data_IF_621034711311
#
_entry.id   IF_621034711311
#
_cell.length_a   1.000
_cell.length_b   1.000
_cell.length_c   1.000
_cell.angle_alpha   90.00
_cell.angle_beta   90.00
_cell.angle_gamma   90.00
#
_symmetry.space_group_name_H-M   'P 1'
#
loop_
_entity.id
_entity.type
_entity.pdbx_description
1 polymer ?
#
# COMPACT_ATOMS: atom_id res chain seq x y z
N UNK A 1 27.77 -13.92 7.40
CA UNK A 1 26.85 -13.27 7.63
C UNK A 1 27.05 -11.89 8.54
N UNK A 2 28.17 -12.59 9.64
CA UNK A 2 28.98 -11.16 10.38
C UNK A 2 29.95 -10.50 9.46
N UNK A 3 30.48 -10.84 8.06
CA UNK A 3 31.44 -9.83 7.64
C UNK A 3 30.23 -8.44 6.72
N UNK A 4 28.70 -8.36 6.46
CA UNK A 4 28.09 -7.58 5.74
C UNK A 4 27.90 -6.35 6.72
N UNK A 5 27.76 -5.18 6.14
CA UNK A 5 28.14 -3.81 6.56
C UNK A 5 26.62 -3.63 6.88
N UNK A 6 26.02 -2.54 7.23
CA UNK A 6 24.66 -2.41 8.00
C UNK A 6 23.70 -2.38 6.89
N UNK A 7 23.87 -1.38 5.85
CA UNK A 7 23.02 -1.53 4.54
C UNK A 7 23.25 -2.61 3.79
N UNK A 8 24.01 -3.61 4.15
CA UNK A 8 23.67 -4.92 3.35
C UNK A 8 22.38 -6.17 4.15
N UNK A 9 22.07 -5.62 5.17
CA UNK A 9 21.00 -6.12 5.84
C UNK A 9 19.50 -6.09 5.57
N UNK A 10 18.89 -7.11 5.83
CA UNK A 10 17.73 -6.62 5.80
C UNK A 10 17.07 -5.87 6.70
N UNK A 11 16.22 -5.25 6.66
CA UNK A 11 15.62 -4.63 8.27
C UNK A 11 15.58 -5.96 9.35
N UNK A 12 14.51 -6.80 8.96
CA UNK A 12 14.67 -7.62 10.38
C UNK A 12 15.84 -8.44 10.73
N UNK A 13 16.82 -8.46 9.31
CA UNK A 13 18.40 -8.70 10.15
C UNK A 13 19.35 -7.60 10.71
N UNK A 14 18.84 -6.47 10.72
CA UNK A 14 19.15 -5.39 10.84
C UNK A 14 19.01 -5.28 12.58
N UNK A 15 17.26 -5.55 12.84
CA UNK A 15 16.38 -5.45 14.08
C UNK A 15 16.93 -6.54 15.03
N UNK A 16 17.38 -7.94 14.24
CA UNK A 16 17.85 -8.99 15.11
C UNK A 16 19.45 -8.91 15.80
N UNK A 17 20.12 -7.88 14.66
CA UNK A 17 21.50 -7.61 15.23
C UNK A 17 21.36 -6.79 16.96
N UNK A 18 20.91 -5.65 16.38
CA UNK A 18 20.44 -4.54 17.73
C UNK A 18 19.75 -5.15 18.71
N UNK A 19 18.36 -6.02 18.52
CA UNK A 19 17.94 -7.17 19.44
C UNK A 19 19.37 -7.92 20.26
N UNK A 20 20.10 -8.68 19.24
CA UNK A 20 20.95 -9.21 19.78
C UNK A 20 21.99 -8.30 21.07
N UNK A 21 22.54 -7.31 20.53
CA UNK A 21 23.38 -6.44 21.01
C UNK A 21 22.86 -5.97 22.08
N UNK A 22 21.34 -5.60 22.13
CA UNK A 22 20.41 -4.99 23.61
C UNK A 22 20.97 -6.06 24.79
N UNK A 23 20.39 -7.60 24.11
CA UNK A 23 20.48 -8.78 25.10
C UNK A 23 22.06 -8.64 25.73
N UNK A 24 23.22 -8.65 24.89
CA UNK A 24 24.46 -9.15 25.04
C UNK A 24 24.98 -7.98 26.38
N UNK A 25 24.39 -6.83 26.26
CA UNK A 25 24.55 -5.56 27.19
C UNK A 25 23.85 -5.79 28.59
N UNK A 26 23.20 -6.37 28.44
CA UNK A 26 22.51 -7.35 29.62
C UNK A 26 21.06 -5.84 30.13
N UNK A 27 21.24 -5.73 28.82
CA UNK A 27 19.42 -4.85 28.83
C UNK A 27 18.11 -5.35 29.85
N UNK A 28 18.31 -4.84 30.69
CA UNK A 28 16.88 -5.20 31.65
C UNK A 28 15.35 -4.48 31.34
N UNK A 29 15.82 -3.46 30.11
CA UNK A 29 14.13 -3.05 29.18
C UNK A 29 14.54 -2.88 27.76
N UNK A 30 13.46 -3.29 26.83
CA UNK A 30 13.77 -3.21 25.55
C UNK A 30 12.18 -2.27 25.08
N UNK A 31 12.87 -0.97 24.44
CA UNK A 31 11.70 -0.55 23.69
C UNK A 31 11.56 -0.57 21.87
N UNK A 32 11.40 -1.13 21.67
CA UNK A 32 10.36 -1.82 20.11
C UNK A 32 9.67 -0.87 19.52
N UNK A 33 9.90 -0.24 18.60
CA UNK A 33 9.71 0.76 18.15
C UNK A 33 9.12 0.06 16.43
N UNK A 34 7.56 -0.54 15.94
CA UNK A 34 7.33 -0.87 15.48
C UNK A 34 8.10 -2.39 14.59
N UNK A 35 8.54 -3.46 15.33
CA UNK A 35 8.89 -4.41 15.42
C UNK A 35 9.01 -5.14 13.88
N UNK A 36 8.13 -4.96 13.81
CA UNK A 36 7.09 -5.54 12.63
C UNK A 36 6.98 -5.01 11.38
N UNK A 37 7.60 -3.66 10.99
CA UNK A 37 7.01 -3.13 10.08
C UNK A 37 8.23 -3.43 8.88
N UNK A 38 7.27 -4.06 7.67
CA UNK A 38 7.38 -4.17 6.40
C UNK A 38 8.53 -5.64 6.53
N UNK A 39 7.71 -6.29 7.51
CA UNK A 39 7.77 -7.83 7.37
C UNK A 39 6.76 -8.44 6.93
N UNK A 40 6.70 -9.89 6.63
CA UNK A 40 5.49 -11.06 6.19
C UNK A 40 5.30 -11.37 7.11
N UNK A 41 3.94 -11.65 7.07
CA UNK A 41 2.98 -12.35 8.63
C UNK A 41 3.82 -13.79 9.09
N UNK A 42 4.93 -14.12 8.39
CA UNK A 42 5.27 -15.54 9.47
C UNK A 42 6.92 -14.77 9.86
N UNK A 43 7.13 -13.65 9.34
CA UNK A 43 8.48 -13.03 9.87
C UNK A 43 7.93 -12.29 11.23
N UNK A 44 6.92 -11.60 11.17
CA UNK A 44 5.94 -10.78 12.05
C UNK A 44 5.93 -11.75 13.38
N UNK A 45 5.47 -12.72 13.12
CA UNK A 45 4.81 -14.11 14.54
C UNK A 45 6.37 -14.51 14.92
N UNK A 46 7.28 -14.81 13.84
CA UNK A 46 8.69 -14.98 14.86
C UNK A 46 9.23 -14.32 15.53
N UNK A 47 9.34 -12.54 15.38
CA UNK A 47 9.48 -11.66 15.90
C UNK A 47 9.36 -11.53 16.93
N UNK A 48 7.46 -11.61 17.33
CA UNK A 48 6.68 -11.71 18.00
C UNK A 48 7.52 -12.73 19.49
N UNK A 49 7.54 -13.85 18.81
CA UNK A 49 7.96 -15.30 19.54
C UNK A 49 9.25 -15.00 20.48
N UNK A 50 10.02 -14.27 19.61
CA UNK A 50 11.29 -13.88 20.28
C UNK A 50 11.10 -12.24 21.34
N UNK A 51 10.55 -11.81 20.58
CA UNK A 51 10.23 -10.30 22.04
C UNK A 51 9.38 -11.26 23.32
N UNK A 52 8.46 -12.26 23.09
CA UNK A 52 7.75 -12.85 24.73
C UNK A 52 8.76 -13.80 25.13
N UNK A 53 9.61 -14.36 24.23
CA UNK A 53 11.28 -14.96 25.33
C UNK A 53 11.91 -14.26 25.56
N UNK A 54 12.03 -12.98 25.21
CA UNK A 54 12.84 -11.98 25.93
C UNK A 54 12.03 -12.05 27.20
N UNK A 55 10.92 -11.22 26.97
CA UNK A 55 10.03 -10.63 28.28
C UNK A 55 10.25 -12.14 29.33
N UNK A 56 9.94 -13.14 28.73
CA UNK A 56 10.16 -14.52 29.59
C UNK A 56 11.17 -14.64 30.89
N UNK A 57 12.38 -14.04 30.04
CA UNK A 57 13.46 -14.15 31.04
C UNK A 57 13.53 -12.86 31.89
N UNK A 58 12.73 -12.05 32.13
CA UNK A 58 12.67 -11.06 33.00
C UNK A 58 12.65 -9.70 32.55
N UNK A 59 12.76 -9.45 31.21
CA UNK A 59 13.16 -8.13 30.89
C UNK A 59 11.76 -7.43 30.46
N UNK A 60 11.62 -5.63 30.76
CA UNK A 60 11.03 -5.56 30.50
C UNK A 60 10.79 -5.07 29.05
N UNK A 61 9.57 -5.11 28.17
CA UNK A 61 9.06 -4.98 26.89
C UNK A 61 7.88 -4.14 26.47
N UNK A 62 8.33 -2.55 25.63
CA UNK A 62 7.48 -1.51 25.79
C UNK A 62 7.85 -1.66 24.17
N UNK A 63 6.62 -2.20 23.43
CA UNK A 63 6.01 -2.43 22.07
C UNK A 63 5.07 -1.20 21.47
N UNK A 64 5.65 -0.49 20.95
CA UNK A 64 5.07 0.39 20.15
C UNK A 64 4.96 -0.30 18.67
N UNK A 65 3.09 -0.10 18.65
CA UNK A 65 3.02 -0.69 17.45
C UNK A 65 0.94 -0.59 16.99
N UNK A 66 1.22 -0.65 15.54
CA UNK A 66 -0.20 -0.82 15.57
C UNK A 66 -0.52 -2.44 14.67
N UNK A 67 -0.08 -2.99 14.82
CA UNK A 67 -0.28 -4.57 14.54
C UNK A 67 -1.26 -5.08 16.31
N UNK A 68 -2.04 -5.46 15.75
CA UNK A 68 -3.02 -5.89 16.98
C UNK A 68 -3.03 -7.46 17.55
N UNK A 69 -2.33 -7.82 16.26
CA UNK A 69 -2.58 -9.10 16.38
C UNK A 69 -1.20 -9.87 16.98
N UNK A 70 0.09 -8.97 16.70
CA UNK A 70 1.26 -8.75 17.77
C UNK A 70 1.22 -8.55 19.39
N UNK A 71 0.40 -7.54 19.08
CA UNK A 71 -0.10 -6.17 20.32
C UNK A 71 -0.97 -7.39 21.70
N UNK A 72 -1.78 -8.42 20.83
CA UNK A 72 -2.60 -8.98 21.35
C UNK A 72 -2.06 -11.03 21.91
N UNK A 73 -0.93 -10.72 20.82
CA UNK A 73 0.18 -12.18 21.69
C UNK A 73 1.02 -12.14 22.65
N UNK A 74 1.46 -10.69 22.57
CA UNK A 74 2.55 -10.23 23.68
C UNK A 74 2.67 -9.73 25.41
N UNK A 75 1.28 -8.79 24.69
CA UNK A 75 1.49 -7.58 25.89
C UNK A 75 0.46 -8.03 26.98
N UNK A 76 0.68 -7.69 28.27
CA UNK A 76 0.21 -7.82 29.21
C UNK A 76 -0.72 -6.63 29.81
N UNK A 77 -0.57 -5.59 29.48
CA UNK A 77 -0.97 -4.21 29.80
C UNK A 77 -0.89 -3.45 28.20
N UNK A 78 -1.81 -3.00 27.87
CA UNK A 78 -1.70 -1.88 26.88
C UNK A 78 -2.53 -0.55 27.25
N UNK A 79 -2.01 0.32 26.06
CA UNK A 79 -2.38 1.90 26.41
C UNK A 79 -2.74 2.09 24.92
N UNK A 80 -4.05 2.76 24.62
CA UNK A 80 -4.73 2.99 23.70
C UNK A 80 -4.63 4.32 23.47
N UNK A 81 -4.11 5.22 22.53
CA UNK A 81 -3.52 6.46 22.13
C UNK A 81 -4.50 7.08 21.24
N UNK A 82 -4.99 8.42 21.07
CA UNK A 82 -5.24 8.50 19.93
C UNK A 82 -4.89 10.48 20.23
N UNK A 83 -4.55 11.36 19.34
CA UNK A 83 -4.41 12.77 19.45
C UNK A 83 -3.54 13.40 20.53
N UNK A 84 -2.50 12.47 20.70
CA UNK A 84 -1.44 12.90 21.79
C UNK A 84 -2.04 12.79 23.12
N UNK A 85 -3.19 11.99 22.96
CA UNK A 85 -3.98 11.51 24.48
C UNK A 85 -4.40 10.11 25.23
N UNK A 86 -3.92 9.74 25.56
CA UNK A 86 -4.27 8.14 26.56
C UNK A 86 -6.08 8.08 26.14
N UNK A 87 -6.59 7.09 25.82
CA UNK A 87 -7.85 7.21 25.58
C UNK A 87 -8.47 5.63 26.67
N UNK A 88 -7.57 5.05 26.54
CA UNK A 88 -7.65 3.60 27.73
C UNK A 88 -6.89 3.03 27.52
N UNK A 89 -6.68 2.47 28.71
CA UNK A 89 -5.54 1.65 29.37
C UNK A 89 -6.42 0.01 29.79
N UNK A 90 -5.34 -0.89 30.02
CA UNK A 90 -5.55 -1.63 31.31
C UNK A 90 -4.84 -3.58 30.27
N UNK A 91 -5.39 -4.17 30.78
CA UNK A 91 -4.78 -5.36 30.84
C UNK A 91 -5.45 -5.82 29.70
N UNK A 92 -4.70 -6.60 28.50
CA UNK A 92 -4.71 -7.09 26.99
C UNK A 92 -6.34 -7.69 26.99
N UNK A 93 -6.02 -9.14 27.76
CA UNK A 93 -7.47 -9.39 27.59
C UNK A 93 -8.84 -8.74 28.04
N UNK A 94 -8.73 -7.55 29.12
CA UNK A 94 -9.86 -6.61 29.10
C UNK A 94 -10.73 -5.94 28.31
N UNK A 95 -9.04 -5.72 27.28
CA UNK A 95 -9.31 -4.61 26.04
C UNK A 95 -9.90 -5.24 25.08
N UNK A 96 -9.73 -6.32 24.62
CA UNK A 96 -9.89 -7.44 23.49
C UNK A 96 -11.78 -8.07 23.77
N UNK A 97 -11.66 -8.44 25.01
CA UNK A 97 -13.03 -8.65 25.71
C UNK A 97 -13.94 -7.81 26.02
N UNK A 98 -14.02 -6.69 26.56
CA UNK A 98 -14.79 -5.33 26.83
C UNK A 98 -14.54 -4.19 26.45
N UNK A 99 -13.95 -3.79 25.41
CA UNK A 99 -13.31 -1.97 25.08
C UNK A 99 -14.56 -1.13 25.63
N UNK A 100 -13.82 -0.28 26.43
CA UNK A 100 -14.73 1.06 26.78
C UNK A 100 -15.16 2.01 25.69
N UNK A 101 -13.57 2.08 25.25
CA UNK A 101 -13.43 3.75 24.49
C UNK A 101 -14.17 3.22 22.97
N UNK A 102 -15.20 4.23 22.20
CA UNK A 102 -15.28 3.99 21.33
C UNK A 102 -14.26 3.92 20.28
N UNK A 103 -13.07 4.45 20.27
CA UNK A 103 -11.98 4.01 19.55
C UNK A 103 -11.40 2.49 18.97
N UNK A 104 -10.99 2.44 20.46
CA UNK A 104 -10.48 0.85 20.67
C UNK A 104 -11.36 0.04 19.98
N UNK A 105 -12.81 0.35 20.30
CA UNK A 105 -13.98 -0.70 19.79
C UNK A 105 -13.91 -0.42 17.97
N UNK A 106 -13.67 0.73 17.54
CA UNK A 106 -13.39 0.53 16.08
C UNK A 106 -12.07 0.22 15.85
N UNK A 107 -11.15 0.57 16.51
CA UNK A 107 -9.50 -0.26 16.31
C UNK A 107 -9.35 -1.66 16.48
N UNK A 108 -10.24 -2.45 16.98
CA UNK A 108 -10.46 -4.45 17.47
C UNK A 108 -11.04 -4.02 16.34
N UNK A 109 -12.62 -3.83 15.81
CA UNK A 109 -12.92 -4.13 14.69
C UNK A 109 -12.82 -4.05 13.41
N UNK A 110 -11.95 -3.22 13.26
CA UNK A 110 -11.22 -2.84 11.85
C UNK A 110 -10.34 -4.45 11.20
N UNK A 111 -10.10 -5.07 12.07
CA UNK A 111 -9.20 -6.78 12.27
C UNK A 111 -10.05 -7.84 11.97
N UNK A 112 -11.49 -7.69 12.23
CA UNK A 112 -13.06 -8.19 12.00
C UNK A 112 -13.66 -8.36 10.49
N UNK A 113 -13.33 -7.29 10.03
CA UNK A 113 -13.98 -7.04 9.22
C UNK A 113 -13.91 -8.69 7.94
N UNK A 114 -14.65 -9.18 7.60
CA UNK A 114 -15.13 -9.78 6.62
C UNK A 114 -15.56 -9.63 4.92
N UNK A 115 -14.63 -9.25 4.00
CA UNK A 115 -14.51 -8.94 2.74
C UNK A 115 -16.41 -9.59 2.63
N UNK A 116 -17.13 -8.24 2.23
CA UNK A 116 -18.27 -8.23 2.06
C UNK A 116 -18.39 -9.19 0.43
N UNK A 117 -19.22 -9.99 0.16
CA UNK A 117 -19.43 -10.40 -0.77
C UNK A 117 -19.61 -10.16 -2.06
N UNK A 118 -17.81 -10.00 -2.62
CA UNK A 118 -17.80 -9.40 -4.01
C UNK A 118 -19.16 -10.08 -5.31
N UNK A 119 -19.63 -9.73 -6.08
CA UNK A 119 -20.49 -9.96 -7.24
C UNK A 119 -19.13 -11.05 -8.05
N UNK A 120 -19.31 -12.16 -7.46
CA UNK A 120 -18.34 -13.21 -8.67
C UNK A 120 -18.58 -12.51 -10.25
N UNK A 121 -17.23 -12.10 -10.73
CA UNK A 121 -17.44 -11.30 -12.11
C UNK A 121 -17.99 -12.38 -13.29
N UNK A 122 -19.11 -11.73 -13.94
CA UNK A 122 -19.14 -12.78 -14.77
C UNK A 122 -18.25 -12.66 -15.91
N UNK A 123 -18.40 -12.86 -16.91
CA UNK A 123 -17.53 -13.32 -18.30
C UNK A 123 -16.88 -12.66 -19.35
N UNK A 124 -16.12 -11.38 -18.59
CA UNK A 124 -15.71 -10.40 -18.74
C UNK A 124 -13.86 -10.71 -19.08
N UNK A 125 -13.47 -10.33 -20.43
CA UNK A 125 -11.87 -10.31 -20.65
C UNK A 125 -11.44 -9.71 -19.56
N UNK A 126 -10.29 -10.52 -19.44
CA UNK A 126 -9.23 -9.97 -17.79
C UNK A 126 -8.47 -8.37 -18.47
N UNK A 127 -8.60 -7.51 -17.35
CA UNK A 127 -8.19 -6.31 -17.69
C UNK A 127 -6.74 -6.57 -18.03
N UNK A 128 -5.76 -6.85 -16.95
CA UNK A 128 -4.18 -7.37 -17.35
C UNK A 128 -4.10 -8.64 -17.44
N UNK A 129 -3.12 -9.06 -17.95
CA UNK A 129 -2.73 -10.70 -18.43
C UNK A 129 -1.06 -10.61 -18.62
N UNK A 130 -1.04 -11.52 -17.74
CA UNK A 130 0.73 -11.94 -18.09
C UNK A 130 0.74 -13.19 -18.47
N UNK A 131 1.58 -13.19 -19.60
CA UNK A 131 2.20 -14.68 -19.91
C UNK A 131 3.49 -14.80 -20.11
N UNK A 132 3.83 -16.30 -19.49
CA UNK A 132 5.84 -16.42 -19.29
C UNK A 132 6.43 -16.02 -18.76
N UNK A 133 6.39 -14.92 -18.01
CA UNK A 133 7.15 -13.75 -17.86
C UNK A 133 8.15 -14.65 -16.61
N UNK A 134 9.46 -13.79 -17.19
CA UNK A 134 10.54 -14.21 -16.42
C UNK A 134 11.78 -12.93 -16.16
N UNK A 135 11.47 -12.31 -15.10
CA UNK A 135 12.30 -11.38 -14.32
C UNK A 135 13.69 -11.36 -13.84
N UNK A 136 14.70 -10.83 -13.99
CA UNK A 136 15.89 -11.15 -14.01
C UNK A 136 16.80 -9.77 -13.64
N UNK A 137 17.91 -9.56 -12.64
CA UNK A 137 18.20 -8.46 -12.11
C UNK A 137 20.13 -9.03 -11.88
N UNK A 138 20.37 -7.58 -12.15
CA UNK A 138 21.90 -7.53 -12.75
C UNK A 138 22.86 -8.48 -13.68
N UNK A 139 23.26 -9.47 -13.23
CA UNK A 139 24.23 -10.39 -14.16
C UNK A 139 23.63 -11.49 -14.49
N UNK A 140 22.55 -11.18 -14.41
CA UNK A 140 21.28 -12.89 -15.02
C UNK A 140 20.88 -13.21 -14.17
N UNK A 141 20.86 -13.01 -13.11
CA UNK A 141 20.03 -13.69 -11.95
C UNK A 141 18.69 -13.73 -11.84
N UNK A 142 17.73 -15.29 -12.42
CA UNK A 142 16.33 -14.83 -12.27
C UNK A 142 15.82 -15.20 -10.67
N UNK A 143 15.06 -13.66 -11.07
CA UNK A 143 14.36 -13.49 -9.39
C UNK A 143 12.93 -14.15 -9.63
N UNK A 144 12.09 -13.99 -10.69
CA UNK A 144 10.64 -14.79 -10.25
C UNK A 144 10.45 -15.53 -11.82
N UNK A 145 9.73 -16.43 -11.90
CA UNK A 145 8.81 -16.89 -13.26
C UNK A 145 7.23 -16.72 -12.62
N UNK A 146 6.59 -16.59 -13.74
CA UNK A 146 4.99 -15.99 -13.79
C UNK A 146 4.52 -16.76 -14.86
N UNK A 147 3.97 -18.21 -15.01
CA UNK A 147 3.32 -19.13 -16.37
C UNK A 147 2.30 -18.01 -16.89
N UNK A 148 1.15 -17.82 -15.50
CA UNK A 148 0.07 -16.71 -16.23
C UNK A 148 -0.13 -16.56 -14.64
N UNK A 149 -0.94 -14.79 -15.20
CA UNK A 149 -1.59 -14.20 -14.29
C UNK A 149 -2.56 -13.72 -15.19
N UNK A 150 -4.26 -13.79 -14.37
CA UNK A 150 -4.97 -13.02 -15.06
C UNK A 150 -6.09 -11.65 -13.92
N UNK A 151 -5.72 -10.51 -13.77
CA UNK A 151 -6.68 -9.68 -13.24
C UNK A 151 -8.04 -9.00 -14.10
N UNK A 152 -9.03 -9.61 -13.24
CA UNK A 152 -10.33 -9.31 -13.82
C UNK A 152 -10.72 -7.60 -13.53
N UNK A 153 -11.51 -6.94 -13.94
CA UNK A 153 -11.97 -5.65 -13.81
C UNK A 153 -13.03 -5.60 -12.65
N UNK A 154 -12.98 -5.12 -11.43
CA UNK A 154 -13.49 -5.14 -10.32
C UNK A 154 -12.72 -6.18 -9.52
N UNK A 155 -11.89 -7.25 -9.59
CA UNK A 155 -11.15 -8.01 -9.03
C UNK A 155 -9.93 -7.32 -8.23
N UNK A 156 -9.81 -7.95 -7.25
CA UNK A 156 -8.29 -7.61 -6.25
C UNK A 156 -7.78 -9.27 -6.20
N UNK A 157 -6.63 -8.91 -6.45
CA UNK A 157 -5.54 -9.94 -7.06
C UNK A 157 -4.47 -9.99 -5.63
N UNK A 158 -4.23 -10.87 -4.63
CA UNK A 158 -3.26 -9.96 -4.02
C UNK A 158 -2.24 -11.50 -4.39
N UNK A 159 -0.81 -10.99 -4.14
CA UNK A 159 0.52 -11.51 -4.22
C UNK A 159 1.11 -11.69 -2.90
N UNK A 160 1.23 -12.76 -2.44
CA UNK A 160 1.51 -13.25 -0.94
C UNK A 160 3.05 -14.15 -1.07
N UNK A 161 4.07 -13.81 -0.24
CA UNK A 161 5.05 -14.47 -0.45
C UNK A 161 6.49 -13.95 1.04
N UNK A 162 7.05 -14.61 0.98
CA UNK A 162 7.92 -14.33 1.81
C UNK A 162 8.72 -13.03 1.15
N UNK A 163 9.50 -11.99 2.16
CA UNK A 163 10.24 -10.85 1.79
C UNK A 163 11.35 -11.73 0.74
N UNK A 164 11.56 -11.17 -0.14
CA UNK A 164 12.66 -11.78 -1.42
C UNK A 164 12.07 -12.20 -2.04
N UNK A 165 10.72 -12.99 -2.39
CA UNK A 165 10.50 -13.80 -3.03
C UNK A 165 9.87 -13.03 -4.42
N UNK A 166 10.14 -12.01 -5.02
CA UNK A 166 9.82 -11.35 -5.95
C UNK A 166 8.73 -10.29 -6.34
N UNK A 167 7.33 -10.42 -5.31
CA UNK A 167 7.02 -9.73 -5.15
C UNK A 167 6.79 -8.02 -5.74
N UNK A 168 7.79 -7.38 -5.35
CA UNK A 168 7.86 -5.72 -5.35
C UNK A 168 8.74 -5.98 -6.98
N UNK A 169 9.24 -7.42 -7.62
CA UNK A 169 10.22 -7.28 -9.07
C UNK A 169 9.24 -7.37 -10.01
N UNK A 170 7.83 -8.14 -9.67
CA UNK A 170 6.37 -9.05 -10.50
C UNK A 170 5.83 -7.19 -10.71
N UNK A 171 5.74 -6.60 -9.58
CA UNK A 171 4.97 -5.34 -9.57
C UNK A 171 5.39 -4.54 -10.10
N UNK A 172 6.58 -4.36 -10.60
CA UNK A 172 7.39 -3.49 -11.32
C UNK A 172 7.64 -3.73 -12.95
N UNK A 173 7.45 -5.55 -13.02
CA UNK A 173 7.30 -5.50 -14.22
C UNK A 173 5.51 -5.40 -14.56
N UNK A 174 4.79 -5.47 -13.98
CA UNK A 174 3.55 -4.67 -14.49
C UNK A 174 3.67 -4.02 -14.49
N UNK A 175 4.15 -2.62 -14.14
CA UNK A 175 4.00 -1.26 -14.00
C UNK A 175 5.13 -0.89 -14.67
N UNK A 176 5.93 -1.26 -15.89
CA UNK A 176 6.91 -1.45 -16.72
C UNK A 176 8.06 -0.09 -15.88
N UNK A 177 8.38 -0.41 -14.93
CA UNK A 177 9.08 -0.11 -14.08
C UNK A 177 10.74 -0.98 -14.06
N UNK A 178 10.61 -1.83 -14.60
CA UNK A 178 11.47 -3.12 -14.78
C UNK A 178 11.27 -3.17 -15.69
N UNK A 179 12.35 -3.77 -16.81
CA UNK A 179 12.28 -4.10 -18.09
C UNK A 179 13.03 -5.27 -18.42
N UNK A 180 13.93 -5.65 -17.54
CA UNK A 180 14.60 -6.99 -17.93
C UNK A 180 13.94 -8.04 -17.55
N UNK A 181 12.93 -8.55 -18.37
CA UNK A 181 11.89 -9.79 -18.08
C UNK A 181 11.91 -10.29 -19.54
N UNK A 182 11.62 -11.56 -19.78
CA UNK A 182 10.81 -12.20 -20.95
C UNK A 182 9.71 -12.19 -20.48
N UNK A 183 8.64 -12.22 -21.62
CA UNK A 183 7.07 -12.80 -21.49
C UNK A 183 6.54 -11.71 -21.79
N UNK A 184 4.99 -11.74 -21.99
CA UNK A 184 4.22 -10.59 -22.36
C UNK A 184 3.50 -10.22 -21.06
N UNK A 185 3.01 -8.70 -20.77
CA UNK A 185 2.22 -8.19 -20.39
C UNK A 185 1.05 -7.62 -21.27
N UNK A 186 0.42 -7.88 -21.60
CA UNK A 186 -1.22 -6.99 -21.67
C UNK A 186 -2.29 -6.71 -20.63
N UNK A 187 -2.60 -5.25 -21.40
CA UNK A 187 -4.16 -4.47 -20.92
C UNK A 187 -5.14 -4.35 -21.79
N UNK A 188 -6.20 -4.95 -21.27
CA UNK A 188 -7.41 -5.07 -22.25
C UNK A 188 -6.95 -5.63 -23.81
N UNK A 189 -6.14 -6.71 -23.77
CA UNK A 189 -5.43 -7.94 -24.96
C UNK A 189 -4.49 -7.23 -25.71
N UNK A 190 -4.01 -5.71 -24.97
CA UNK A 190 -2.92 -5.53 -25.95
C UNK A 190 -1.74 -5.88 -25.32
N UNK A 191 -0.45 -6.07 -25.93
CA UNK A 191 0.57 -5.77 -25.35
C UNK A 191 1.41 -4.33 -24.75
N UNK A 192 1.74 -4.60 -23.15
CA UNK A 192 1.71 -3.24 -22.74
C UNK A 192 3.91 -3.09 -23.19
N UNK A 193 4.14 -2.06 -23.06
CA UNK A 193 5.55 -2.03 -23.32
C UNK A 193 6.30 -2.24 -22.61
N UNK A 194 7.37 -2.95 -22.08
CA UNK A 194 8.44 -3.12 -21.20
C UNK A 194 8.84 -2.34 -20.01
N UNK A 195 8.89 -1.02 -20.78
CA UNK A 195 9.26 0.17 -20.04
C UNK A 195 8.56 1.50 -20.33
N UNK A 196 7.83 1.92 -18.88
CA UNK A 196 7.46 3.43 -19.38
C UNK A 196 7.62 4.36 -20.46
N UNK A 197 8.99 4.04 -20.76
CA UNK A 197 9.33 5.54 -21.72
C UNK A 197 8.71 5.20 -22.98
N UNK A 198 8.13 4.05 -23.40
CA UNK A 198 7.42 3.36 -24.58
C UNK A 198 6.10 3.80 -24.45
N UNK A 199 5.67 3.68 -23.16
CA UNK A 199 3.80 3.72 -23.16
C UNK A 199 3.75 4.72 -23.52
N UNK A 200 2.31 4.86 -24.20
CA UNK A 200 1.39 6.47 -24.37
C UNK A 200 1.31 6.77 -22.83
N UNK A 201 0.55 7.96 -22.74
CA UNK A 201 -0.28 8.75 -22.04
C UNK A 201 -1.45 7.56 -21.50
N UNK A 202 -1.91 7.38 -22.35
CA UNK A 202 -3.26 6.35 -22.15
C UNK A 202 -2.98 5.51 -21.34
N UNK A 203 -1.65 4.72 -21.68
CA UNK A 203 -1.43 3.15 -21.09
C UNK A 203 -0.34 3.28 -19.65
N UNK A 204 -0.02 4.73 -19.32
CA UNK A 204 0.71 4.92 -17.97
C UNK A 204 -0.66 5.58 -17.16
N UNK A 205 -1.65 6.15 -17.74
CA UNK A 205 -3.04 6.56 -17.19
C UNK A 205 -3.93 5.01 -16.48
N UNK A 206 -4.10 4.41 -17.46
CA UNK A 206 -4.07 2.92 -16.81
C UNK A 206 -3.71 2.14 -15.94
N UNK A 207 -2.32 2.05 -15.90
CA UNK A 207 -1.45 1.45 -15.26
C UNK A 207 -0.84 2.12 -14.17
N UNK A 208 -1.33 2.08 -12.64
CA UNK A 208 -0.96 3.17 -11.67
C UNK A 208 -0.10 2.33 -10.55
N UNK A 209 0.70 2.99 -9.61
CA UNK A 209 1.65 1.93 -9.16
C UNK A 209 1.85 2.75 -7.45
N UNK A 210 1.47 2.60 -6.43
CA UNK A 210 1.73 2.83 -5.34
C UNK A 210 2.95 2.28 -4.87
N UNK A 211 3.81 2.93 -5.11
CA UNK A 211 4.73 2.44 -3.84
C UNK A 211 4.97 2.13 -2.41
N UNK A 212 5.77 1.59 -2.03
CA UNK A 212 6.06 0.61 -0.41
C UNK A 212 6.72 2.05 0.20
N UNK A 213 7.34 3.04 -0.10
CA UNK A 213 7.94 4.17 0.34
C UNK A 213 6.70 5.31 -0.88
N UNK A 214 5.96 5.74 0.65
CA UNK A 214 5.01 7.11 -0.59
C UNK A 214 5.77 7.93 -0.22
N UNK A 215 7.25 8.32 0.90
CA UNK A 215 7.59 9.28 0.88
C UNK A 215 9.05 10.18 0.08
N UNK A 216 9.32 8.63 -0.62
CA UNK A 216 10.16 9.17 -1.59
C UNK A 216 9.34 8.98 -3.41
N UNK A 217 8.57 8.95 -3.17
CA UNK A 217 7.47 9.22 -4.31
C UNK A 217 7.08 10.77 -4.24
N UNK A 218 7.59 11.85 -3.51
CA UNK A 218 7.42 12.80 -3.38
C UNK A 218 8.47 13.59 -3.44
N UNK A 219 8.22 15.04 -3.66
CA UNK A 219 9.24 16.24 -4.09
C UNK A 219 9.23 16.91 -2.37
N UNK A 220 10.07 16.81 -1.76
CA UNK A 220 10.14 17.32 -0.17
C UNK A 220 9.84 18.84 -0.28
N UNK A 221 10.44 19.56 -1.22
CA UNK A 221 10.13 21.00 -1.26
C UNK A 221 8.67 21.78 -1.94
N UNK A 222 7.47 20.51 -2.47
CA UNK A 222 6.65 21.39 -3.14
C UNK A 222 5.19 20.68 -2.13
N UNK A 223 4.20 21.46 -2.13
CA UNK A 223 3.58 21.34 -1.48
C UNK A 223 2.36 19.84 -1.89
N UNK A 224 1.73 18.64 -1.07
CA UNK A 224 1.06 17.38 -1.62
C UNK A 224 0.18 17.79 -2.45
N UNK A 225 -0.51 18.91 -1.98
CA UNK A 225 -1.91 18.69 -2.83
C UNK A 225 -1.53 19.23 -4.53
N UNK A 226 -0.58 20.10 -4.66
CA UNK A 226 0.00 20.40 -5.77
C UNK A 226 0.67 18.87 -6.58
N UNK A 227 1.50 18.48 -5.89
CA UNK A 227 2.19 17.11 -6.52
C UNK A 227 0.83 16.20 -7.32
N UNK A 228 -0.32 15.98 -6.27
CA UNK A 228 -1.14 14.85 -6.42
C UNK A 228 -1.92 15.36 -7.71
N UNK A 229 -2.63 16.60 -7.71
CA UNK A 229 -3.36 17.37 -8.73
C UNK A 229 -2.84 17.34 -10.16
N UNK A 230 -1.08 17.07 -10.16
CA UNK A 230 -0.22 17.02 -11.18
C UNK A 230 -0.65 15.93 -12.17
N UNK A 231 -1.01 15.11 -11.35
CA UNK A 231 -1.04 13.84 -11.78
C UNK A 231 -2.58 14.18 -12.71
N UNK A 232 -3.43 14.08 -12.44
CA UNK A 232 -5.08 14.97 -13.24
C UNK A 232 -4.81 15.74 -14.64
N UNK A 233 -3.37 16.79 -14.33
CA UNK A 233 -3.03 17.72 -15.39
C UNK A 233 -2.29 16.66 -16.85
N UNK A 234 -1.44 15.89 -15.87
CA UNK A 234 -0.79 15.10 -17.05
C UNK A 234 -0.73 13.74 -17.67
N UNK A 235 -1.85 13.12 -17.11
CA UNK A 235 -2.52 12.34 -17.41
C UNK A 235 -3.59 12.14 -18.16
N UNK A 236 -4.67 12.84 -17.38
CA UNK A 236 -6.07 12.68 -18.49
C UNK A 236 -5.96 14.03 -18.85
N UNK A 237 -5.38 15.23 -18.28
CA UNK A 237 -5.32 16.26 -19.52
C UNK A 237 -6.17 17.36 -18.70
N UNK A 238 -6.48 17.45 -17.56
CA UNK A 238 -7.67 18.12 -17.08
C UNK A 238 -7.04 19.47 -16.86
N UNK A 239 -7.79 20.14 -16.57
CA UNK A 239 -6.99 21.87 -16.56
C UNK A 239 -6.96 22.17 -15.13
N UNK A 240 -5.79 23.15 -14.70
CA UNK A 240 -4.94 23.16 -13.52
C UNK A 240 -6.34 23.07 -12.06
N UNK A 241 -7.19 24.12 -12.58
CA UNK A 241 -8.40 24.13 -11.21
C UNK A 241 -9.37 23.04 -11.10
N UNK A 242 -9.96 22.67 -12.04
CA UNK A 242 -10.20 21.19 -11.98
C UNK A 242 -9.20 20.05 -11.43
N UNK A 243 -7.87 19.94 -11.83
CA UNK A 243 -7.76 19.16 -11.06
C UNK A 243 -6.99 19.27 -9.58
N UNK A 244 -7.27 21.02 -9.47
CA UNK A 244 -7.08 20.93 -7.89
C UNK A 244 -8.13 20.63 -6.87
N UNK A 245 -9.28 20.93 -7.62
CA UNK A 245 -10.58 20.65 -6.93
C UNK A 245 -10.76 19.05 -7.04
N UNK A 246 -10.69 18.36 -7.66
CA UNK A 246 -10.78 17.14 -7.49
C UNK A 246 -9.55 16.04 -6.69
N UNK A 247 -8.56 16.46 -6.69
CA UNK A 247 -7.45 16.24 -5.74
C UNK A 247 -7.66 16.13 -4.36
N UNK A 248 -8.53 17.86 -3.93
CA UNK A 248 -8.65 18.02 -2.92
C UNK A 248 -10.13 16.58 -2.62
N UNK A 249 -11.31 16.94 -3.72
CA UNK A 249 -11.64 15.82 -2.89
C UNK A 249 -11.31 14.80 -2.56
N UNK A 250 -10.58 14.19 -3.18
CA UNK A 250 -10.05 12.82 -3.51
C UNK A 250 -9.78 12.50 -1.99
N UNK A 251 -7.91 13.44 -2.00
CA UNK A 251 -7.49 13.28 -0.39
C UNK A 251 -8.53 13.92 0.68
N UNK A 252 -9.32 14.51 0.64
CA UNK A 252 -10.52 14.63 2.10
C UNK A 252 -11.27 13.11 2.05
N UNK A 253 -11.57 12.61 0.59
CA UNK A 253 -12.44 11.20 0.69
C UNK A 253 -11.58 9.99 1.15
N UNK A 254 -9.98 10.49 1.08
CA UNK A 254 -9.37 9.08 1.93
C UNK A 254 -8.98 9.52 3.49
N UNK A 255 -9.48 11.02 3.80
CA UNK A 255 -8.96 11.53 5.54
C UNK A 255 -8.19 12.05 5.39
N UNK A 256 -7.43 12.49 4.48
CA UNK A 256 -6.62 13.80 4.84
C UNK A 256 -7.15 14.69 4.01
N UNK A 257 -7.87 15.79 5.07
CA UNK A 257 -8.28 17.16 4.86
C UNK A 257 -7.02 17.99 4.27
N UNK A 258 -8.29 19.17 3.90
CA UNK A 258 -7.40 20.28 3.09
C UNK A 258 -6.25 21.16 3.86
N UNK A 259 -5.99 21.20 4.51
CA UNK A 259 -5.39 21.79 5.61
C UNK A 259 -3.26 21.05 5.78
N UNK A 260 -3.58 19.87 6.29
CA UNK A 260 -2.66 19.12 5.70
C UNK A 260 -2.23 19.16 4.57
N UNK A 261 -2.70 18.70 3.40
CA UNK A 261 -2.50 18.90 1.71
C UNK A 261 -1.95 19.66 1.49
N UNK A 262 -2.19 21.19 2.03
CA UNK A 262 -1.31 22.19 1.68
C UNK A 262 0.15 22.30 2.13
N UNK A 263 0.56 21.18 3.34
CA UNK A 263 1.62 21.26 3.91
C UNK A 263 2.75 20.23 2.64
N UNK A 264 4.02 20.38 3.34
CA UNK A 264 5.24 19.67 2.60
C UNK A 264 5.47 18.32 2.62
N UNK A 265 5.65 17.40 2.06
CA UNK A 265 5.68 15.97 2.60
C UNK A 265 6.87 15.96 4.10
N UNK A 266 7.62 16.35 4.42
CA UNK A 266 8.01 16.16 5.60
C UNK A 266 7.37 16.72 7.12
N UNK A 267 6.29 17.13 6.48
CA UNK A 267 5.48 17.85 7.67
C UNK A 267 4.21 17.13 7.26
N UNK A 268 3.98 15.74 7.37
CA UNK A 268 3.12 15.00 7.06
C UNK A 268 3.48 13.69 7.84
N UNK A 269 3.04 12.51 8.52
CA UNK A 269 3.01 11.56 8.96
C UNK A 269 3.40 10.80 7.63
N UNK A 270 3.45 9.15 7.82
CA UNK A 270 3.73 8.13 6.98
C UNK A 270 2.57 7.62 6.22
N UNK A 271 1.61 7.45 7.33
CA UNK A 271 -0.06 7.36 6.95
C UNK A 271 -0.66 8.49 5.84
N UNK A 272 -0.44 9.87 6.29
CA UNK A 272 -0.69 10.81 4.89
C UNK A 272 -0.27 11.06 3.78
N UNK A 273 0.94 10.81 4.27
CA UNK A 273 1.72 10.64 2.40
C UNK A 273 1.30 9.20 2.14
N UNK A 274 0.98 8.10 2.50
CA UNK A 274 0.12 6.74 1.93
C UNK A 274 -0.94 7.06 1.39
N UNK A 275 -2.09 7.77 2.17
CA UNK A 275 -2.89 8.23 1.55
C UNK A 275 -3.03 9.54 0.94
N UNK A 276 -1.98 10.09 0.32
CA UNK A 276 -1.55 11.10 -0.57
C UNK A 276 -1.42 10.60 -1.58
N UNK A 277 -0.24 9.71 -1.73
CA UNK A 277 0.25 8.40 -2.92
C UNK A 277 -0.57 7.78 -3.21
N UNK A 278 -2.08 7.09 -2.76
CA UNK A 278 -3.20 6.80 -3.30
C UNK A 278 -3.69 7.77 -3.94
N UNK A 279 -3.95 8.62 -3.33
CA UNK A 279 -4.94 9.87 -4.06
C UNK A 279 -4.26 10.26 -4.93
N UNK A 280 -3.15 10.50 -5.39
CA UNK A 280 -2.08 10.60 -6.63
C UNK A 280 -2.10 9.62 -7.82
N UNK A 281 -2.77 8.22 -7.34
CA UNK A 281 -2.87 7.27 -8.39
C UNK A 281 -4.24 7.41 -8.71
N UNK A 282 -4.77 7.26 -8.43
CA UNK A 282 -6.47 7.44 -8.05
C UNK A 282 -6.67 8.39 -9.20
N UNK A 283 -6.19 9.51 -9.35
CA UNK A 283 -6.70 10.43 -9.99
C UNK A 283 -6.31 10.34 -11.91
N UNK A 284 -5.56 9.34 -11.82
CA UNK A 284 -5.13 8.96 -13.17
C UNK A 284 -5.84 8.56 -14.05
N UNK A 285 -7.34 7.62 -13.14
CA UNK A 285 -8.21 6.79 -13.74
C UNK A 285 -7.75 5.48 -13.98
N UNK A 286 -7.18 4.96 -13.11
CA UNK A 286 -6.49 3.75 -13.43
C UNK A 286 -7.13 2.51 -13.93
N UNK A 287 -7.24 1.77 -14.89
CA UNK A 287 -7.66 0.18 -15.23
C UNK A 287 -6.95 -0.14 -14.00
N UNK A 288 -5.77 -0.53 -13.76
CA UNK A 288 -5.13 -1.39 -12.56
C UNK A 288 -4.08 -0.29 -12.00
N UNK A 289 -4.10 -0.51 -10.77
CA UNK A 289 -3.67 0.09 -9.65
C UNK A 289 -3.05 -1.06 -9.27
N UNK A 290 -1.40 -1.17 -9.24
CA UNK A 290 -0.78 -2.15 -8.18
C UNK A 290 -0.38 -1.37 -6.90
N UNK A 291 -0.71 -1.83 -6.05
CA UNK A 291 -0.09 -1.55 -4.62
C UNK A 291 0.48 -2.56 -4.28
N UNK A 292 2.43 -1.99 -3.88
CA UNK A 292 3.31 -2.86 -3.19
C UNK A 292 3.39 -2.17 -1.76
N UNK A 293 2.78 -3.25 -0.85
CA UNK A 293 3.23 -3.04 0.24
C UNK A 293 2.11 -2.18 1.19
N UNK A 294 1.65 -1.70 0.16
CA UNK A 294 0.28 -0.14 0.81
C UNK A 294 0.11 0.01 2.55
N UNK A 295 -0.34 -1.32 2.98
CA UNK A 295 -0.90 -1.56 4.35
C UNK A 295 0.06 -1.51 5.41
N UNK A 296 1.11 -1.44 5.03
CA UNK A 296 2.36 -1.32 6.53
C UNK A 296 2.62 -0.20 6.66
N UNK A 297 1.72 0.58 8.03
CA UNK A 297 1.63 2.17 8.42
C UNK A 297 -0.06 2.60 7.58
N UNK A 298 -0.85 1.86 7.34
CA UNK A 298 -2.25 2.57 7.79
C UNK A 298 -2.42 2.22 8.57
N UNK A 299 -3.43 2.94 9.86
CA UNK A 299 -4.37 2.72 10.46
C UNK A 299 -5.42 2.10 10.27
N UNK A 300 -5.10 0.69 10.56
CA UNK A 300 -6.47 0.47 10.07
C UNK A 300 -8.19 0.70 10.40
N UNK A 301 -8.17 1.59 11.09
CA UNK A 301 -9.48 2.73 11.37
C UNK A 301 -9.48 3.95 10.52
N UNK A 302 -8.70 4.41 9.65
CA UNK A 302 -8.13 5.59 8.79
C UNK A 302 -9.16 5.32 7.59
N UNK A 303 -9.36 4.09 6.77
CA UNK A 303 -10.56 3.76 6.11
C UNK A 303 -11.95 3.98 6.38
N UNK A 304 -12.46 4.74 5.28
CA UNK A 304 -13.91 4.86 5.42
C UNK A 304 -14.56 3.37 5.37
N UNK A 305 -15.35 3.02 6.51
CA UNK A 305 -16.07 1.76 6.85
C UNK A 305 -17.16 1.97 5.58
N UNK A 306 -17.23 1.02 4.63
CA UNK A 306 -18.31 0.59 3.52
C UNK A 306 -19.53 1.09 4.14
N UNK A 307 -20.13 2.10 4.27
CA UNK A 307 -21.51 2.77 4.42
C UNK A 307 -22.25 2.25 3.07
N UNK A 308 -22.74 1.46 3.58
CA UNK A 308 -23.92 1.28 2.25
C UNK A 308 -24.65 2.15 1.39
N UNK A 309 -23.64 2.82 0.54
CA UNK A 309 -24.50 3.92 -0.11
C UNK A 309 -23.70 3.51 -2.21
N UNK A 310 -24.85 3.34 -2.60
CA UNK A 310 -24.99 2.81 -4.29
C UNK A 310 -24.05 2.71 -4.99
N UNK A 311 -23.01 2.64 -6.04
CA UNK A 311 -22.14 2.53 -6.83
C UNK A 311 -22.24 3.79 -7.45
N UNK A 312 -20.92 4.92 -7.62
CA UNK A 312 -21.41 6.05 -8.41
C UNK A 312 -21.48 5.96 -9.96
N UNK A 313 -23.43 6.40 -9.59
CA UNK A 313 -23.31 6.43 -11.52
C UNK A 313 -22.15 6.79 -12.20
N UNK A 314 -21.26 6.78 -13.11
CA UNK A 314 -20.78 7.37 -14.12
C UNK A 314 -21.40 7.85 -15.13
N UNK A 315 -22.20 9.82 -14.80
CA UNK A 315 -22.74 9.91 -15.74
C UNK A 315 -21.97 10.32 -17.21
N UNK A 316 -22.25 9.97 -18.17
CA UNK A 316 -21.84 9.84 -19.21
C UNK A 316 -21.87 11.24 -19.90
N UNK A 317 -20.81 11.66 -19.64
CA UNK A 317 -20.62 13.23 -20.53
C UNK A 317 -21.16 13.30 -22.14
N UNK A 318 -22.64 13.93 -22.04
CA UNK A 318 -22.98 13.87 -23.78
C UNK A 318 -22.17 14.67 -24.48
N UNK A 319 -21.62 14.09 -25.75
CA UNK A 319 -20.67 15.29 -26.12
C UNK A 319 -19.48 14.48 -27.15
N UNK A 320 -19.96 12.75 -27.63
CA UNK A 320 -19.12 12.52 -29.02
C UNK A 320 -20.10 11.51 -29.65
N UNK A 321 -20.94 12.00 -30.18
CA UNK A 321 -21.18 11.38 -31.70
C UNK A 321 -20.92 11.17 -32.51
N UNK A 322 -20.26 9.16 -33.06
CA UNK A 322 -19.35 9.67 -34.29
C UNK A 322 -19.96 9.96 -35.55
N UNK A 323 -19.34 10.89 -36.24
CA UNK A 323 -20.11 11.25 -37.53
C UNK A 323 -19.98 9.68 -38.57
N UNK A 324 -21.44 9.65 -38.75
CA UNK A 324 -21.34 8.80 -39.88
C UNK A 324 -21.00 9.27 -40.81
N UNK A 325 -19.62 8.52 -42.13
CA UNK A 325 -19.32 8.44 -43.04
C UNK A 325 -20.52 8.44 -44.17
N UNK A 326 -21.35 9.22 -45.36
CA UNK A 326 -21.88 8.91 -45.90
C UNK A 326 -21.45 8.54 -46.81
N UNK A 327 -21.04 7.86 -48.14
CA UNK A 327 -20.62 7.27 -49.22
C UNK A 327 -20.80 8.83 -50.37
N UNK A 328 -19.98 9.10 -51.15
CA UNK A 328 -20.26 9.81 -52.37
C UNK A 328 -20.90 9.01 -53.66
N UNK A 329 -22.32 9.31 -53.38
CA UNK A 329 -22.56 8.65 -55.23
C UNK A 329 -22.86 9.84 -55.98
N UNK A 330 -22.16 9.80 -56.85
CA UNK A 330 -22.59 11.19 -58.32
C UNK A 330 -22.97 12.37 -58.19
#
# INVERSE_FOLDING_TARGET
MLRRYPHQLSGGQQQRVVLAQALLLGARVIVADEPTTGQDALTESRIGDQLAAVAARGIGVVLLSHDLDVVRALADEVLVMRAGRVVESGPAARLWAAPRHAWTRRLLDSQGAAPQDRPSGDARQPALVVRDLTAVHGRGNTVLRVPHLALHPGACLAVVGRSGSGKTTLARCLAGLHRDHDGDVLLDGTPLPRSLRHRSHAQLAAVQYVFQDARAAFDEHRPVLHQVARTAVRLPGAGERAATEEASATLARLGLPAEPAHRRPGELSGGELQRAALARALLAHPRVLVCDEITSGLDTVTLPSPSRRRPPVWTRIPGHEPKRVTPVTS
#
